data_IF_234812042693
#
_entry.id   IF_234812042693
#
_cell.length_a   1.000
_cell.length_b   1.000
_cell.length_c   1.000
_cell.angle_alpha   90.00
_cell.angle_beta   90.00
_cell.angle_gamma   90.00
#
_symmetry.space_group_name_H-M   'P 1'
#
loop_
_entity.id
_entity.type
_entity.pdbx_description
1 polymer ?
#
# COMPACT_ATOMS: atom_id res chain seq x y z
N UNK A 1 -4.73 -39.47 -25.01
CA UNK A 1 -4.99 -37.90 -25.22
C UNK A 1 -6.38 -37.07 -24.36
N UNK A 2 -6.78 -37.71 -23.12
CA UNK A 2 -8.69 -37.57 -22.73
C UNK A 2 -8.25 -36.65 -22.03
N UNK A 3 -9.42 -35.58 -22.68
CA UNK A 3 -10.04 -34.14 -22.33
C UNK A 3 -10.57 -34.70 -20.97
N UNK A 4 -10.65 -33.69 -19.54
CA UNK A 4 -11.15 -34.02 -18.80
C UNK A 4 -12.06 -32.52 -18.71
N UNK A 5 -13.67 -32.86 -19.13
CA UNK A 5 -14.36 -31.85 -18.62
C UNK A 5 -14.89 -31.79 -17.23
N UNK A 6 -14.09 -30.46 -16.47
CA UNK A 6 -14.55 -29.91 -15.33
C UNK A 6 -15.74 -29.38 -15.04
N UNK A 7 -16.96 -29.62 -14.26
CA UNK A 7 -18.40 -29.30 -14.13
C UNK A 7 -18.17 -28.36 -12.64
N UNK A 8 -19.01 -27.43 -12.96
CA UNK A 8 -18.76 -26.64 -11.69
C UNK A 8 -19.94 -27.00 -10.94
N UNK A 9 -19.36 -27.06 -9.55
CA UNK A 9 -19.93 -27.44 -8.76
C UNK A 9 -21.52 -26.46 -8.01
N UNK A 10 -22.47 -27.12 -7.63
CA UNK A 10 -23.66 -25.67 -6.87
C UNK A 10 -23.40 -25.03 -5.91
N UNK A 11 -23.76 -23.87 -5.93
CA UNK A 11 -23.73 -23.00 -5.24
C UNK A 11 -24.83 -23.26 -4.06
N UNK A 12 -24.67 -23.53 -3.13
CA UNK A 12 -25.66 -23.56 -1.82
C UNK A 12 -26.00 -22.04 -1.18
N UNK A 13 -27.19 -21.88 -1.03
CA UNK A 13 -27.32 -20.58 -0.74
C UNK A 13 -27.29 -20.89 0.79
N UNK A 14 -26.37 -19.85 1.50
CA UNK A 14 -26.73 -19.75 3.13
C UNK A 14 -27.65 -18.22 3.01
N UNK A 15 -28.64 -18.81 3.92
CA UNK A 15 -29.68 -18.05 4.54
C UNK A 15 -28.62 -17.36 5.84
N UNK A 16 -28.93 -15.69 5.80
CA UNK A 16 -28.82 -14.73 6.72
C UNK A 16 -29.86 -14.63 8.16
N UNK A 17 -29.71 -15.26 9.24
CA UNK A 17 -30.48 -14.86 10.39
C UNK A 17 -29.87 -13.46 10.64
N UNK A 18 -31.18 -12.02 11.08
CA UNK A 18 -31.13 -11.29 11.64
C UNK A 18 -31.10 -11.84 12.80
N UNK A 19 -30.27 -10.46 13.58
CA UNK A 19 -30.03 -10.25 14.82
C UNK A 19 -30.70 -9.11 15.61
N UNK A 20 -31.80 -10.04 16.76
CA UNK A 20 -32.76 -9.25 17.62
C UNK A 20 -31.90 -8.36 19.04
N UNK A 21 -31.92 -6.82 19.02
CA UNK A 21 -31.09 -6.36 20.01
C UNK A 21 -32.09 -5.90 20.96
N UNK A 22 -31.92 -6.19 22.38
CA UNK A 22 -32.41 -5.74 23.57
C UNK A 22 -31.70 -4.61 24.16
N UNK A 23 -33.12 -3.22 24.20
CA UNK A 23 -32.62 -2.23 25.12
C UNK A 23 -33.23 -2.73 26.48
N UNK A 24 -31.41 -2.06 27.64
CA UNK A 24 -32.02 -1.83 28.85
C UNK A 24 -31.31 -0.71 29.37
N UNK A 25 -32.57 -0.40 30.23
CA UNK A 25 -32.04 1.28 30.54
C UNK A 25 -30.80 1.79 31.09
N UNK A 26 -30.20 2.67 31.26
CA UNK A 26 -29.24 3.04 31.99
C UNK A 26 -29.45 3.91 33.12
N UNK A 27 -29.00 4.03 34.47
CA UNK A 27 -28.92 5.04 36.02
C UNK A 27 -28.35 5.86 35.89
N UNK A 28 -29.16 6.99 35.92
CA UNK A 28 -28.40 8.52 36.16
C UNK A 28 -27.36 8.64 37.31
N UNK A 29 -26.55 8.55 37.35
CA UNK A 29 -25.63 9.18 38.84
C UNK A 29 -25.53 10.72 39.21
N UNK A 30 -25.31 10.66 40.42
CA UNK A 30 -25.80 12.41 41.21
C UNK A 30 -24.52 12.89 40.31
N UNK A 31 -24.59 14.38 40.60
CA UNK A 31 -23.57 15.31 40.62
C UNK A 31 -23.86 16.03 41.65
N UNK A 32 -22.39 16.39 42.00
CA UNK A 32 -21.60 16.89 43.69
C UNK A 32 -21.31 17.92 42.69
N UNK A 33 -21.89 19.44 43.34
CA UNK A 33 -21.27 20.54 43.35
C UNK A 33 -20.27 20.70 44.51
N UNK A 34 -18.99 21.13 43.91
CA UNK A 34 -17.63 21.21 45.19
C UNK A 34 -17.86 23.29 45.52
N UNK A 35 -17.92 23.40 46.54
CA UNK A 35 -17.96 24.57 47.58
C UNK A 35 -16.43 25.66 46.76
N UNK A 36 -16.63 27.13 46.58
CA UNK A 36 -15.87 27.93 46.18
C UNK A 36 -14.82 27.98 47.22
N UNK A 37 -13.80 27.91 46.89
CA UNK A 37 -12.31 28.11 47.38
C UNK A 37 -11.80 29.76 47.34
N UNK A 38 -10.89 30.05 48.27
CA UNK A 38 -10.63 31.79 48.15
C UNK A 38 -9.66 32.21 47.47
N UNK A 39 -10.13 33.41 47.00
CA UNK A 39 -9.73 34.20 45.75
C UNK A 39 -8.02 34.91 46.08
N UNK A 40 -7.22 34.41 46.95
CA UNK A 40 -5.85 34.89 47.32
C UNK A 40 -4.71 33.80 46.64
N UNK A 41 -5.26 32.70 45.96
CA UNK A 41 -4.10 31.92 45.66
C UNK A 41 -4.22 31.97 43.73
N UNK A 42 -5.05 32.71 43.23
CA UNK A 42 -4.99 32.56 41.53
C UNK A 42 -4.25 33.51 40.95
N UNK A 43 -4.16 35.08 41.89
CA UNK A 43 -3.18 35.52 41.67
C UNK A 43 -2.06 35.66 41.69
N UNK A 44 -1.08 34.85 42.59
CA UNK A 44 -0.12 34.43 42.23
C UNK A 44 0.63 33.36 41.19
N UNK A 45 -0.86 32.39 40.90
CA UNK A 45 -0.79 31.29 39.80
C UNK A 45 -0.68 32.17 38.45
N UNK A 46 -1.28 33.70 38.11
CA UNK A 46 -2.18 33.88 37.02
C UNK A 46 -0.33 34.45 37.01
N UNK A 47 0.29 35.58 38.14
CA UNK A 47 1.56 36.34 37.45
C UNK A 47 2.97 35.16 37.25
N UNK A 48 3.08 33.90 37.99
CA UNK A 48 3.70 32.83 37.28
C UNK A 48 3.72 32.41 35.95
N UNK A 49 2.41 32.59 35.51
CA UNK A 49 1.98 31.85 34.56
C UNK A 49 2.80 32.66 33.16
N UNK A 50 2.41 33.96 33.57
CA UNK A 50 2.88 34.93 32.70
C UNK A 50 4.53 35.40 32.57
N UNK A 51 5.29 34.99 33.52
CA UNK A 51 6.44 35.80 33.52
C UNK A 51 7.70 35.14 33.31
N UNK A 52 7.00 33.68 33.58
CA UNK A 52 8.04 32.04 32.95
C UNK A 52 7.72 31.89 31.75
N UNK A 53 6.98 32.34 30.88
CA UNK A 53 7.03 32.09 29.51
C UNK A 53 7.91 33.22 29.13
N UNK A 54 7.69 34.59 29.60
CA UNK A 54 8.27 35.86 28.96
C UNK A 54 9.59 35.68 29.40
N UNK A 55 10.49 34.99 30.18
CA UNK A 55 11.87 35.25 30.81
C UNK A 55 12.34 34.13 30.11
N UNK A 56 11.59 33.10 29.69
CA UNK A 56 12.09 32.04 28.63
C UNK A 56 11.95 32.35 27.35
N UNK A 57 11.13 33.22 26.18
CA UNK A 57 11.41 33.84 25.34
C UNK A 57 12.36 35.04 24.94
N UNK A 58 13.08 35.52 26.12
CA UNK A 58 14.12 36.72 26.05
C UNK A 58 15.56 35.77 26.30
N UNK A 59 15.22 34.74 26.62
CA UNK A 59 16.52 33.96 27.47
C UNK A 59 16.64 33.22 25.74
N UNK A 60 15.90 32.72 25.35
CA UNK A 60 15.91 32.29 23.92
C UNK A 60 15.95 33.38 22.95
N UNK A 61 15.50 34.63 22.63
CA UNK A 61 16.10 35.39 21.82
C UNK A 61 17.82 36.08 22.12
N UNK A 62 17.93 36.32 23.20
CA UNK A 62 19.50 36.75 23.99
C UNK A 62 20.48 35.47 23.35
N UNK A 63 20.36 34.19 23.53
CA UNK A 63 20.80 33.22 22.82
C UNK A 63 21.64 33.17 21.44
N UNK A 64 19.99 33.30 20.69
CA UNK A 64 19.64 33.53 18.91
C UNK A 64 20.78 35.00 18.71
N UNK A 65 20.53 35.89 19.57
CA UNK A 65 21.40 37.33 18.77
C UNK A 65 23.03 37.00 19.72
N UNK A 66 23.19 36.47 20.83
CA UNK A 66 24.45 36.72 20.95
C UNK A 66 25.55 34.86 20.33
N UNK A 67 24.71 34.04 19.33
CA UNK A 67 25.57 33.21 18.79
C UNK A 67 25.95 33.39 17.50
N UNK A 68 25.43 34.70 16.89
CA UNK A 68 26.00 34.94 15.70
C UNK A 68 26.18 34.47 14.79
N UNK A 69 25.52 33.97 14.70
CA UNK A 69 25.30 32.33 13.93
C UNK A 69 24.06 32.65 13.06
N UNK A 70 23.80 33.27 11.85
CA UNK A 70 22.85 33.47 10.69
C UNK A 70 22.72 31.75 10.10
N UNK A 71 21.92 31.30 10.24
CA UNK A 71 21.76 30.00 9.64
C UNK A 71 21.24 29.90 7.99
N UNK A 72 22.32 30.69 7.32
CA UNK A 72 22.45 30.52 5.89
C UNK A 72 23.23 28.76 5.80
N UNK A 73 22.45 27.98 5.84
CA UNK A 73 21.95 26.57 4.86
C UNK A 73 21.31 25.81 5.13
N UNK A 74 20.81 24.97 3.61
CA UNK A 74 19.55 23.90 3.71
C UNK A 74 18.19 24.86 4.02
N UNK A 75 17.89 25.55 2.89
CA UNK A 75 15.86 25.85 2.58
C UNK A 75 15.53 24.46 2.20
N UNK A 76 14.95 23.98 3.15
CA UNK A 76 14.14 23.17 3.39
C UNK A 76 12.82 23.37 4.21
N UNK A 77 12.13 24.04 3.07
CA UNK A 77 10.91 25.19 3.81
C UNK A 77 10.36 23.38 4.05
N UNK A 78 10.39 23.22 5.48
CA UNK A 78 9.42 22.30 6.04
C UNK A 78 7.90 23.13 5.89
N UNK A 79 6.72 22.37 5.05
CA UNK A 79 5.32 22.97 5.15
C UNK A 79 4.93 22.70 6.36
N UNK A 80 4.79 23.30 7.18
CA UNK A 80 4.43 23.56 8.42
C UNK A 80 2.78 24.29 7.80
N UNK A 81 1.87 23.80 8.23
CA UNK A 81 0.69 24.32 7.50
C UNK A 81 0.10 24.10 6.04
N UNK A 82 -1.04 23.41 6.19
CA UNK A 82 -2.31 23.60 5.13
C UNK A 82 -1.77 23.85 3.76
N UNK A 83 -0.85 24.30 3.30
CA UNK A 83 -0.76 24.53 1.77
C UNK A 83 -0.03 23.15 1.11
N UNK A 84 -0.91 22.32 0.65
CA UNK A 84 -0.39 20.79 -0.11
C UNK A 84 0.29 21.37 -1.39
N UNK A 85 1.44 21.27 -1.56
CA UNK A 85 1.74 21.81 -3.10
C UNK A 85 1.43 21.51 -3.74
N UNK A 86 0.54 22.34 -4.89
CA UNK A 86 0.30 22.59 -6.23
C UNK A 86 0.81 21.10 -7.21
N UNK A 87 0.30 19.84 -7.88
CA UNK A 87 0.95 19.06 -8.34
C UNK A 87 2.33 19.39 -9.63
N UNK A 88 1.58 20.41 -9.94
CA UNK A 88 3.10 20.79 -10.71
C UNK A 88 4.57 20.91 -10.04
N UNK A 89 4.44 21.46 -8.44
CA UNK A 89 5.45 21.90 -7.75
C UNK A 89 6.06 20.09 -7.35
N UNK A 90 5.42 18.82 -7.18
CA UNK A 90 5.46 18.02 -7.16
C UNK A 90 6.42 16.68 -8.04
N UNK A 91 6.32 17.29 -9.61
CA UNK A 91 6.75 16.95 -10.58
C UNK A 91 8.15 17.86 -10.53
N UNK A 92 8.50 18.64 -10.02
CA UNK A 92 9.79 19.74 -10.32
C UNK A 92 10.48 19.19 -8.79
N UNK A 93 9.43 18.70 -8.02
CA UNK A 93 10.79 18.31 -6.62
C UNK A 93 10.71 16.40 -7.39
N UNK A 94 10.22 16.19 -7.76
CA UNK A 94 10.20 14.53 -8.91
C UNK A 94 11.63 14.64 -9.47
N UNK A 95 11.37 15.77 -10.38
CA UNK A 95 12.57 16.04 -11.39
C UNK A 95 13.99 16.97 -10.64
N UNK A 96 13.60 17.47 -9.55
CA UNK A 96 14.96 17.89 -8.79
C UNK A 96 15.69 16.79 -7.74
N UNK A 97 14.75 15.49 -7.60
CA UNK A 97 14.75 14.15 -7.55
C UNK A 97 16.27 13.57 -7.98
N UNK A 98 16.07 13.54 -9.10
CA UNK A 98 16.86 13.10 -10.30
C UNK A 98 18.18 13.98 -9.84
N UNK A 99 18.19 15.22 -9.91
CA UNK A 99 19.27 16.25 -10.23
C UNK A 99 19.80 16.12 -8.19
N UNK A 100 18.96 16.45 -7.57
CA UNK A 100 19.53 16.23 -6.09
C UNK A 100 20.40 15.01 -5.86
N UNK A 101 20.17 13.56 -5.98
CA UNK A 101 20.80 12.98 -6.31
C UNK A 101 21.97 12.75 -6.71
N UNK A 102 21.58 12.81 -8.18
CA UNK A 102 23.32 13.14 -8.67
C UNK A 102 24.15 14.01 -7.81
N UNK A 103 23.64 14.69 -7.05
CA UNK A 103 24.51 16.20 -6.23
C UNK A 103 25.09 15.48 -4.89
N UNK A 104 24.42 14.93 -4.68
CA UNK A 104 24.42 14.14 -2.91
C UNK A 104 25.38 12.74 -3.28
N UNK A 105 25.02 11.69 -4.43
CA UNK A 105 25.88 10.57 -3.99
C UNK A 105 26.99 10.41 -5.06
N UNK A 106 27.10 11.41 -5.69
CA UNK A 106 28.15 11.21 -6.96
C UNK A 106 28.02 10.02 -8.11
N UNK A 107 29.07 9.91 -8.76
CA UNK A 107 29.08 9.74 -10.63
C UNK A 107 28.07 8.19 -10.56
N UNK A 108 28.26 7.46 -9.54
CA UNK A 108 27.16 6.49 -9.23
C UNK A 108 27.18 5.71 -8.03
N UNK A 109 25.52 5.76 -7.16
CA UNK A 109 25.62 5.02 -6.17
C UNK A 109 25.96 3.75 -6.05
N UNK A 110 26.41 3.50 -4.53
CA UNK A 110 26.41 1.74 -4.78
C UNK A 110 25.45 1.22 -4.59
N UNK A 111 25.55 0.08 -5.11
CA UNK A 111 24.42 -1.37 -5.25
C UNK A 111 24.73 -1.67 -4.29
N UNK A 112 23.16 -1.51 -3.58
CA UNK A 112 22.66 -2.23 -2.13
C UNK A 112 22.56 -3.52 -1.92
N UNK A 113 22.52 -3.86 -0.34
CA UNK A 113 22.30 -5.17 0.30
C UNK A 113 21.55 -5.51 0.71
N UNK A 114 19.36 -5.99 0.42
CA UNK A 114 18.58 -6.17 0.68
C UNK A 114 18.06 -7.23 1.02
N UNK A 115 17.57 -7.33 2.44
CA UNK A 115 16.69 -8.88 3.42
C UNK A 115 14.95 -8.09 3.10
N UNK A 116 14.46 -9.39 3.02
CA UNK A 116 12.98 -9.48 2.50
C UNK A 116 13.00 -10.59 4.11
N UNK A 117 12.81 -10.09 4.83
CA UNK A 117 12.34 -10.33 6.40
C UNK A 117 10.92 -11.12 6.90
N UNK A 118 10.56 -12.23 6.55
CA UNK A 118 9.60 -13.05 6.99
C UNK A 118 10.06 -14.09 7.43
N UNK A 119 8.55 -14.60 7.98
CA UNK A 119 8.84 -15.93 8.15
C UNK A 119 8.49 -17.58 7.31
N UNK A 120 9.35 -18.25 7.67
CA UNK A 120 9.04 -19.26 6.12
C UNK A 120 7.43 -19.42 5.81
N UNK A 121 7.01 -19.80 7.57
CA UNK A 121 5.52 -20.66 6.82
C UNK A 121 4.97 -19.03 5.92
N UNK A 122 4.59 -17.84 6.59
CA UNK A 122 4.13 -17.27 5.76
C UNK A 122 4.47 -16.82 4.51
N UNK A 123 5.87 -17.22 4.30
CA UNK A 123 6.22 -17.20 2.68
C UNK A 123 5.38 -18.15 1.93
N UNK A 124 5.44 -19.20 2.33
CA UNK A 124 5.05 -20.85 1.62
C UNK A 124 3.35 -20.43 1.80
N UNK A 125 2.47 -19.26 2.80
CA UNK A 125 1.17 -19.21 2.67
C UNK A 125 0.41 -18.54 2.13
N UNK A 126 0.84 -17.38 2.14
CA UNK A 126 0.52 -16.27 1.81
C UNK A 126 0.04 -16.08 0.33
N UNK A 127 -1.22 -15.68 -0.04
CA UNK A 127 -1.92 -15.65 -1.46
C UNK A 127 -1.48 -14.25 -2.11
N UNK A 128 -1.24 -12.81 -0.50
CA UNK A 128 -1.06 -11.56 -1.70
C UNK A 128 0.67 -12.26 -2.15
N UNK A 129 0.99 -12.30 -3.05
CA UNK A 129 2.59 -12.66 -3.35
C UNK A 129 2.99 -11.32 -3.66
N UNK A 130 3.08 -10.29 -3.09
CA UNK A 130 3.40 -8.74 -3.58
C UNK A 130 4.61 -9.09 -2.55
N UNK A 131 4.72 -8.89 -1.72
CA UNK A 131 6.22 -9.27 -1.07
C UNK A 131 7.50 -10.52 -1.68
N UNK A 132 6.99 -11.07 -2.49
CA UNK A 132 7.48 -12.54 -3.05
C UNK A 132 7.75 -12.08 -4.11
N UNK A 133 6.88 -11.20 -4.88
CA UNK A 133 7.27 -10.71 -6.39
C UNK A 133 8.41 -9.27 -5.98
N UNK A 134 8.34 -9.21 -5.15
CA UNK A 134 9.13 -7.37 -4.79
C UNK A 134 10.68 -8.49 -4.88
N UNK A 135 10.86 -9.54 -4.45
CA UNK A 135 12.11 -10.23 -3.81
C UNK A 135 12.73 -10.60 -5.44
N UNK A 136 12.03 -11.16 -6.00
CA UNK A 136 11.83 -11.46 -7.18
C UNK A 136 12.71 -10.26 -8.41
N UNK A 137 12.13 -9.24 -8.09
CA UNK A 137 12.44 -8.08 -8.72
C UNK A 137 13.17 -7.67 -8.41
N UNK A 138 13.76 -7.74 -6.94
CA UNK A 138 15.19 -6.89 -6.37
C UNK A 138 16.08 -8.35 -7.11
N UNK A 139 16.34 -9.37 -7.01
CA UNK A 139 17.32 -10.52 -7.61
C UNK A 139 17.47 -10.16 -9.21
N UNK A 140 16.37 -9.87 -10.17
CA UNK A 140 16.84 -9.52 -11.02
C UNK A 140 17.46 -7.78 -11.94
N UNK A 141 17.50 -7.25 -10.74
CA UNK A 141 18.17 -5.94 -11.27
C UNK A 141 19.79 -5.64 -10.12
N UNK A 142 20.55 -7.19 -10.91
CA UNK A 142 22.18 -6.93 -10.47
C UNK A 142 22.94 -5.32 -10.74
N UNK A 143 22.38 -4.69 -11.58
CA UNK A 143 22.90 -3.53 -11.86
C UNK A 143 22.44 -2.52 -10.55
N UNK A 144 21.68 -2.41 -9.76
CA UNK A 144 21.50 -1.48 -8.51
C UNK A 144 21.64 -2.46 -7.32
N UNK A 145 21.36 -4.02 -7.12
CA UNK A 145 21.17 -4.61 -6.52
C UNK A 145 22.62 -6.03 -5.99
N UNK A 146 23.28 -5.59 -5.31
CA UNK A 146 24.66 -6.58 -4.74
C UNK A 146 24.06 -7.92 -4.35
N UNK A 147 23.21 -7.91 -3.36
CA UNK A 147 22.68 -9.34 -2.67
C UNK A 147 20.86 -8.60 -2.50
N UNK A 148 19.66 -9.83 -2.77
CA UNK A 148 18.77 -9.86 -2.03
C UNK A 148 18.42 -11.15 -1.81
N UNK A 149 18.20 -10.88 -0.18
CA UNK A 149 17.83 -12.15 0.23
C UNK A 149 16.43 -12.42 0.69
N UNK A 150 15.91 -13.66 0.80
CA UNK A 150 14.51 -13.84 1.28
C UNK A 150 15.03 -14.68 2.87
N UNK A 151 14.40 -14.47 4.26
CA UNK A 151 15.20 -15.12 5.06
C UNK A 151 14.18 -14.60 6.45
N UNK A 152 14.34 -15.26 7.25
CA UNK A 152 13.69 -14.75 8.52
C UNK A 152 13.66 -16.17 9.63
N UNK A 153 12.44 -15.92 10.60
CA UNK A 153 11.93 -17.31 11.19
C UNK A 153 11.89 -18.36 10.45
N UNK A 154 12.16 -19.61 11.42
CA UNK A 154 12.36 -20.84 10.66
C UNK A 154 12.53 -21.22 8.93
N UNK A 155 13.35 -20.43 8.57
CA UNK A 155 14.31 -20.82 7.15
C UNK A 155 15.19 -21.02 8.09
N UNK A 156 16.50 -21.57 7.24
CA UNK A 156 17.67 -22.76 7.18
C UNK A 156 18.64 -21.31 7.92
N UNK A 157 19.32 -22.13 8.90
CA UNK A 157 20.35 -21.19 9.85
C UNK A 157 19.76 -20.43 10.96
N UNK A 158 18.43 -20.09 10.70
CA UNK A 158 17.89 -19.21 11.69
C UNK A 158 17.23 -19.93 13.27
N UNK A 159 18.21 -19.24 14.06
CA UNK A 159 17.88 -19.52 15.54
C UNK A 159 16.85 -18.62 16.33
N UNK A 160 15.94 -19.15 16.70
CA UNK A 160 14.76 -18.74 17.13
C UNK A 160 15.25 -18.45 19.10
N UNK A 161 16.40 -18.91 19.26
CA UNK A 161 16.39 -18.06 20.31
C UNK A 161 17.55 -16.89 20.74
N UNK A 162 17.68 -16.22 19.36
CA UNK A 162 18.85 -15.35 19.02
C UNK A 162 18.33 -14.35 18.20
N UNK A 163 18.39 -13.17 18.52
CA UNK A 163 18.05 -11.88 18.12
C UNK A 163 17.91 -11.94 16.22
N UNK A 164 17.06 -11.03 15.80
CA UNK A 164 17.75 -10.62 14.35
C UNK A 164 19.06 -10.27 13.84
N UNK A 165 19.44 -9.09 14.71
CA UNK A 165 20.85 -8.57 14.63
C UNK A 165 22.11 -9.64 14.72
N UNK A 166 21.98 -10.89 15.63
CA UNK A 166 22.54 -11.55 16.39
C UNK A 166 22.52 -12.76 14.83
N UNK A 167 21.08 -13.05 14.59
CA UNK A 167 21.34 -14.08 13.34
C UNK A 167 22.00 -13.20 12.16
N UNK A 168 21.66 -12.18 11.78
CA UNK A 168 22.41 -11.75 10.60
C UNK A 168 23.76 -11.93 10.97
N UNK A 169 24.32 -11.03 12.02
CA UNK A 169 25.19 -11.20 11.73
C UNK A 169 25.95 -12.58 11.84
N UNK A 170 25.70 -14.02 12.44
CA UNK A 170 25.90 -15.29 12.54
C UNK A 170 26.07 -15.72 11.36
N UNK A 171 25.16 -15.16 10.68
CA UNK A 171 25.44 -15.87 9.11
C UNK A 171 25.59 -15.07 8.04
N UNK A 172 25.98 -13.65 8.15
CA UNK A 172 26.48 -12.94 6.98
C UNK A 172 27.75 -12.08 7.59
N UNK A 173 28.56 -12.84 9.29
CA UNK A 173 29.35 -12.24 9.51
C UNK A 173 29.73 -10.32 10.29
N UNK A 174 28.30 -9.61 9.53
CA UNK A 174 27.74 -8.24 10.83
C UNK A 174 26.54 -8.05 11.04
N UNK A 175 26.28 -7.03 11.89
CA UNK A 175 24.46 -7.33 11.90
C UNK A 175 24.23 -5.91 10.95
N UNK A 176 25.19 -5.11 10.39
CA UNK A 176 24.95 -4.26 9.31
C UNK A 176 25.45 -4.58 8.37
N UNK A 177 25.65 -5.97 7.78
CA UNK A 177 25.70 -6.70 6.50
C UNK A 177 24.45 -5.64 5.47
N UNK A 178 23.52 -5.85 5.89
CA UNK A 178 21.95 -5.49 5.01
C UNK A 178 22.40 -3.92 5.26
N UNK A 179 21.83 -3.31 3.94
CA UNK A 179 21.67 -1.39 4.06
C UNK A 179 20.39 -1.29 3.88
N UNK A 180 19.41 -2.22 3.55
CA UNK A 180 18.10 -1.98 3.70
C UNK A 180 17.26 -3.57 4.34
N UNK A 181 15.99 -3.21 5.00
CA UNK A 181 15.24 -4.43 5.33
C UNK A 181 14.01 -4.24 5.11
N UNK A 182 13.65 -4.79 4.19
CA UNK A 182 12.09 -4.77 3.99
C UNK A 182 11.27 -5.84 4.75
N UNK A 183 10.73 -5.27 5.74
CA UNK A 183 10.40 -6.09 7.13
C UNK A 183 8.33 -6.58 6.18
N UNK A 184 8.34 -8.15 6.02
CA UNK A 184 6.54 -8.38 6.10
C UNK A 184 6.02 -8.49 7.31
N UNK A 185 5.48 -7.09 7.86
CA UNK A 185 4.64 -7.03 8.62
C UNK A 185 2.55 -6.91 8.50
N UNK A 186 1.58 -7.91 8.15
CA UNK A 186 0.37 -7.73 8.03
C UNK A 186 -0.27 -7.89 9.17
N UNK A 187 -0.82 -6.61 9.82
CA UNK A 187 -1.99 -6.46 11.33
C UNK A 187 -3.16 -7.57 10.94
N UNK A 188 -3.63 -7.47 9.61
CA UNK A 188 -4.95 -8.87 10.01
C UNK A 188 -4.41 -10.56 10.08
N UNK A 189 -2.90 -10.63 9.58
CA UNK A 189 -2.44 -11.73 9.63
C UNK A 189 -1.80 -11.78 10.85
N UNK A 190 -1.99 -10.49 12.41
CA UNK A 190 -1.26 -10.70 13.73
C UNK A 190 -2.13 -12.14 14.34
N UNK A 191 -3.45 -12.67 13.78
CA UNK A 191 -3.84 -13.70 14.31
C UNK A 191 -3.05 -15.04 13.50
N UNK A 192 -2.41 -14.98 12.14
CA UNK A 192 -1.84 -16.39 11.89
C UNK A 192 -0.07 -16.51 12.37
N UNK A 193 0.47 -15.49 12.50
CA UNK A 193 1.81 -15.43 13.06
C UNK A 193 2.07 -15.87 14.83
N UNK A 194 2.99 -16.97 14.65
CA UNK A 194 3.61 -17.68 15.91
C UNK A 194 3.98 -16.62 16.27
N UNK A 195 4.37 -15.44 15.95
CA UNK A 195 5.29 -14.18 16.72
C UNK A 195 4.91 -13.63 17.25
N UNK A 196 4.87 -13.05 18.58
CA UNK A 196 4.36 -12.27 19.55
C UNK A 196 5.11 -10.46 19.16
N UNK A 197 4.19 -9.93 18.64
CA UNK A 197 4.84 -8.70 18.03
C UNK A 197 5.59 -7.98 18.96
N UNK A 198 5.14 -7.80 19.89
CA UNK A 198 6.18 -6.47 20.96
C UNK A 198 7.79 -7.30 20.71
N UNK A 199 8.14 -8.08 21.12
CA UNK A 199 9.34 -8.53 21.03
C UNK A 199 10.38 -8.60 19.58
N UNK A 200 9.22 -8.87 18.48
CA UNK A 200 9.63 -9.01 17.15
C UNK A 200 9.83 -7.19 16.82
N UNK A 201 9.08 -6.57 17.46
CA UNK A 201 9.02 -4.68 16.78
C UNK A 201 10.37 -4.19 17.52
N UNK A 202 10.92 -4.78 18.83
CA UNK A 202 11.81 -4.40 19.72
C UNK A 202 13.37 -5.07 18.45
N UNK A 203 13.14 -6.20 18.42
CA UNK A 203 14.45 -6.54 17.71
C UNK A 203 14.49 -5.61 16.45
N UNK A 204 13.28 -5.67 15.76
CA UNK A 204 13.46 -4.75 14.35
C UNK A 204 13.87 -3.39 15.06
N UNK A 205 13.65 -2.71 15.64
CA UNK A 205 14.05 -1.19 16.72
C UNK A 205 15.81 -1.62 16.42
N UNK A 206 15.61 -2.49 17.21
CA UNK A 206 17.01 -2.87 17.66
C UNK A 206 18.35 -2.75 16.31
N UNK A 207 17.69 -3.55 15.11
CA UNK A 207 18.48 -3.38 13.85
C UNK A 207 18.77 -1.83 13.47
N UNK A 208 16.98 -1.39 13.57
CA UNK A 208 17.49 0.00 13.13
C UNK A 208 18.66 0.58 13.39
N UNK A 209 18.64 0.35 14.95
CA UNK A 209 19.88 0.77 16.18
C UNK A 209 20.87 0.73 15.70
N UNK A 210 21.15 -0.69 15.83
CA UNK A 210 22.97 -0.94 15.63
C UNK A 210 23.12 -0.69 14.11
N UNK A 211 22.32 -1.35 13.08
CA UNK A 211 22.89 -1.19 11.74
C UNK A 211 23.24 -0.29 10.99
N UNK A 212 23.54 0.86 11.66
CA UNK A 212 24.16 1.96 11.29
C UNK A 212 23.97 2.31 10.25
N UNK A 213 22.60 2.78 10.22
CA UNK A 213 21.89 3.57 8.81
C UNK A 213 21.37 2.37 8.03
N UNK A 214 21.21 1.11 8.73
CA UNK A 214 20.02 0.24 8.44
C UNK A 214 18.39 0.76 8.07
N UNK A 215 18.44 1.13 6.64
CA UNK A 215 16.70 1.31 6.25
C UNK A 215 15.95 0.30 6.33
N UNK A 216 14.86 0.59 7.40
CA UNK A 216 13.71 -0.41 7.60
C UNK A 216 12.70 0.16 6.89
N UNK A 217 12.05 -0.90 6.16
CA UNK A 217 11.34 -0.46 5.23
C UNK A 217 9.45 -1.38 5.71
N UNK A 218 8.76 -0.61 5.45
CA UNK A 218 6.92 -0.82 5.34
C UNK A 218 6.49 -0.95 4.35
N UNK A 219 5.65 -2.07 3.63
CA UNK A 219 5.15 -1.49 2.23
C UNK A 219 3.78 -2.12 2.73
N UNK A 220 2.57 -1.32 3.21
CA UNK A 220 1.32 -2.18 3.64
C UNK A 220 0.73 -2.15 3.03
N UNK A 221 -0.40 -3.16 3.04
CA UNK A 221 -1.58 -3.13 1.69
C UNK A 221 -2.55 -2.43 2.17
N UNK A 222 -3.29 -1.83 3.19
CA UNK A 222 -3.82 -0.81 3.65
C UNK A 222 -3.18 -0.55 5.28
N UNK A 223 -3.71 0.73 5.15
CA UNK A 223 -3.44 1.35 6.17
C UNK A 223 -4.15 2.23 7.30
N UNK A 224 -5.85 2.09 6.61
CA UNK A 224 -6.79 2.76 7.21
C UNK A 224 -6.67 2.68 9.07
N UNK A 225 -7.48 3.62 9.48
CA UNK A 225 -7.62 4.14 11.11
C UNK A 225 -6.58 3.67 11.91
N UNK A 226 -5.07 4.17 11.22
CA UNK A 226 -4.42 4.19 11.47
C UNK A 226 -3.25 2.75 12.64
N UNK A 227 -3.92 1.73 11.71
CA UNK A 227 -3.94 0.47 12.34
C UNK A 227 -2.27 0.42 12.45
N UNK A 228 -1.30 0.69 11.89
CA UNK A 228 -0.06 0.28 11.55
C UNK A 228 0.95 1.55 12.35
N UNK A 229 0.08 2.48 13.42
CA UNK A 229 0.82 3.02 14.56
C UNK A 229 1.98 2.51 15.24
N UNK A 230 1.47 1.42 15.91
CA UNK A 230 2.02 0.41 16.94
C UNK A 230 3.56 0.09 16.04
N UNK A 231 3.20 -0.69 15.11
CA UNK A 231 4.54 -0.76 14.20
C UNK A 231 5.42 0.52 14.08
N UNK A 232 5.55 1.43 13.40
CA UNK A 232 5.98 2.19 13.09
C UNK A 232 6.11 2.95 14.46
N UNK A 233 5.57 3.17 15.48
CA UNK A 233 6.32 3.71 16.69
C UNK A 233 7.13 2.63 17.26
N UNK A 234 7.08 0.98 17.35
CA UNK A 234 7.78 0.80 18.18
C UNK A 234 9.27 -0.12 17.49
N UNK A 235 9.03 -0.18 16.16
CA UNK A 235 9.76 -0.64 14.88
C UNK A 235 10.73 0.36 14.33
N UNK A 236 10.55 1.61 14.88
CA UNK A 236 11.59 2.93 14.63
C UNK A 236 11.55 2.88 12.88
N UNK A 237 10.25 2.47 11.89
CA UNK A 237 10.02 2.08 10.87
C UNK A 237 11.01 3.47 9.92
N UNK A 238 11.80 3.30 9.16
CA UNK A 238 12.50 4.39 8.50
C UNK A 238 11.73 4.50 6.95
N UNK A 239 11.12 4.12 6.15
CA UNK A 239 10.73 4.22 4.88
C UNK A 239 9.21 3.65 5.09
N UNK A 240 8.33 4.14 4.15
CA UNK A 240 6.76 3.65 4.37
C UNK A 240 6.76 3.92 2.74
N UNK A 241 5.95 2.48 2.31
CA UNK A 241 5.90 2.54 0.58
C UNK A 241 4.47 1.94 0.70
N UNK A 242 3.47 3.07 0.84
CA UNK A 242 2.17 2.92 0.47
C UNK A 242 1.47 2.77 -0.80
N UNK A 243 0.67 2.06 -0.98
CA UNK A 243 -0.29 1.85 -2.56
C UNK A 243 -1.05 3.23 -2.48
N UNK A 244 -1.77 3.60 -1.24
CA UNK A 244 -3.07 4.53 -1.44
C UNK A 244 -2.35 5.93 -0.88
N UNK A 245 -2.36 6.68 -1.67
CA UNK A 245 -1.83 8.52 -0.78
C UNK A 245 -2.75 9.33 0.02
N UNK A 246 -3.99 8.80 -0.09
CA UNK A 246 -5.08 9.16 0.96
C UNK A 246 -4.49 9.07 2.43
N UNK A 247 -3.75 7.48 2.60
CA UNK A 247 -3.56 6.44 3.99
C UNK A 247 -2.46 7.32 4.67
N UNK A 248 -1.52 7.50 4.06
CA UNK A 248 -0.30 8.47 3.96
C UNK A 248 -0.46 9.82 4.84
N UNK A 249 -1.75 10.40 4.12
CA UNK A 249 -2.06 11.80 5.24
C UNK A 249 -2.28 11.63 6.65
N UNK A 250 -2.78 10.49 6.93
CA UNK A 250 -3.02 10.59 8.42
C UNK A 250 -2.08 10.40 9.04
N UNK A 251 -0.77 9.47 8.81
CA UNK A 251 0.22 9.26 9.07
C UNK A 251 1.64 10.62 9.41
N UNK A 252 1.24 11.32 8.30
CA UNK A 252 1.88 12.16 8.09
C UNK A 252 2.12 13.44 9.10
N UNK A 253 1.13 13.12 9.61
CA UNK A 253 1.17 14.21 11.14
C UNK A 253 2.33 13.78 11.97
N UNK A 254 2.28 12.39 12.40
CA UNK A 254 2.68 11.37 13.34
C UNK A 254 4.32 11.39 12.86
N UNK A 255 4.13 10.84 11.71
CA UNK A 255 5.37 10.10 11.11
C UNK A 255 6.22 10.95 10.27
N UNK A 256 6.25 11.80 9.95
CA UNK A 256 6.65 12.35 8.36
C UNK A 256 8.33 13.03 9.29
N UNK A 257 8.16 13.17 10.35
CA UNK A 257 9.79 13.65 11.22
C UNK A 257 10.33 12.42 11.11
N UNK A 258 9.96 10.92 11.48
CA UNK A 258 10.83 9.66 11.73
C UNK A 258 11.00 9.21 10.49
N UNK A 259 9.97 9.23 9.84
CA UNK A 259 10.39 8.28 8.04
C UNK A 259 10.25 9.31 7.18
N UNK A 260 10.35 8.28 5.93
CA UNK A 260 9.83 8.96 4.84
C UNK A 260 8.69 8.25 4.41
N UNK A 261 7.69 9.14 4.24
CA UNK A 261 6.31 8.29 3.88
C UNK A 261 5.94 8.35 2.31
N UNK A 262 5.73 7.25 1.50
CA UNK A 262 5.80 7.33 -0.21
C UNK A 262 4.90 6.68 -0.88
N UNK A 263 3.65 7.68 -1.33
CA UNK A 263 2.78 6.85 -2.33
C UNK A 263 4.07 6.22 -3.30
N UNK A 264 3.70 4.54 -3.24
CA UNK A 264 3.82 3.79 -4.20
C UNK A 264 3.38 2.27 -4.98
N UNK A 265 2.83 3.04 -5.22
CA UNK A 265 1.46 2.37 -6.22
C UNK A 265 1.87 0.49 -6.31
N UNK A 266 0.92 -0.08 -6.59
CA UNK A 266 0.94 -1.94 -7.00
C UNK A 266 1.27 -1.75 -8.41
N UNK A 267 2.78 -2.21 -8.15
CA UNK A 267 3.47 -2.87 -9.28
C UNK A 267 3.36 -4.05 -9.96
N UNK A 268 3.59 -4.42 -11.05
CA UNK A 268 3.06 -5.58 -11.66
C UNK A 268 4.41 -6.55 -12.13
N UNK A 269 4.08 -7.60 -11.88
CA UNK A 269 4.68 -9.09 -12.29
C UNK A 269 4.15 -9.01 -13.90
N UNK A 270 4.98 -8.43 -15.27
CA UNK A 270 4.40 -9.03 -16.62
C UNK A 270 4.96 -10.24 -16.90
N UNK A 271 5.29 -11.22 -16.07
CA UNK A 271 5.58 -12.75 -16.13
C UNK A 271 4.22 -13.51 -16.05
N UNK A 272 3.26 -12.80 -15.19
CA UNK A 272 2.13 -13.35 -14.67
C UNK A 272 1.01 -12.59 -16.09
N UNK A 273 0.81 -11.14 -15.69
CA UNK A 273 0.01 -10.75 -16.11
C UNK A 273 -0.07 -10.65 -17.87
N UNK A 274 1.37 -10.21 -18.45
CA UNK A 274 1.29 -10.17 -20.02
C UNK A 274 0.45 -10.48 -20.61
N UNK A 275 -0.88 -10.39 -21.48
CA UNK A 275 -1.30 -10.89 -22.31
C UNK A 275 -1.06 -9.91 -23.81
N UNK A 276 -0.85 -10.23 -24.90
CA UNK A 276 -1.47 -9.34 -25.89
C UNK A 276 -2.46 -8.82 -26.18
N UNK A 277 -2.73 -7.28 -26.11
CA UNK A 277 -4.06 -6.43 -26.19
C UNK A 277 -4.82 -7.13 -27.21
N UNK A 278 -4.12 -7.55 -28.76
CA UNK A 278 -4.23 -7.82 -29.85
C UNK A 278 -4.79 -9.19 -30.13
N UNK A 279 -4.30 -10.36 -28.98
CA UNK A 279 -4.07 -11.32 -28.53
C UNK A 279 -5.87 -12.03 -28.40
N UNK A 280 -5.95 -13.28 -28.88
CA UNK A 280 -7.37 -13.87 -28.91
C UNK A 280 -8.36 -13.50 -28.17
N UNK A 281 -9.23 -13.30 -27.59
CA UNK A 281 -10.14 -12.86 -26.19
C UNK A 281 -11.26 -13.29 -26.38
N UNK A 282 -11.80 -14.78 -26.06
CA UNK A 282 -12.73 -15.47 -26.32
C UNK A 282 -14.24 -14.83 -25.13
N UNK A 283 -13.82 -14.27 -24.30
CA UNK A 283 -14.57 -13.98 -23.11
C UNK A 283 -14.87 -12.35 -23.49
N UNK A 284 -16.07 -12.24 -23.25
CA UNK A 284 -16.62 -10.77 -23.61
C UNK A 284 -16.47 -9.68 -22.14
N UNK A 285 -17.10 -10.03 -21.37
CA UNK A 285 -16.65 -9.41 -20.44
C UNK A 285 -15.92 -9.93 -18.63
N UNK A 286 -15.04 -9.48 -18.13
CA UNK A 286 -15.03 -10.31 -16.81
C UNK A 286 -14.90 -8.77 -15.52
N UNK A 287 -15.61 -9.53 -14.42
CA UNK A 287 -15.40 -8.76 -13.16
C UNK A 287 -15.14 -9.57 -12.03
N UNK A 288 -13.85 -9.02 -11.44
CA UNK A 288 -13.02 -9.95 -10.44
C UNK A 288 -12.83 -9.31 -8.82
N UNK A 289 -12.80 -10.38 -7.84
CA UNK A 289 -12.70 -9.48 -6.55
C UNK A 289 -13.73 -9.89 -5.51
N UNK A 290 -13.55 -9.07 -4.67
CA UNK A 290 -14.71 -8.85 -3.54
C UNK A 290 -15.85 -8.15 -4.32
N UNK A 291 -17.11 -8.70 -3.73
CA UNK A 291 -18.48 -8.27 -4.19
C UNK A 291 -19.20 -7.22 -2.77
N UNK A 292 -18.74 -7.28 -1.68
CA UNK A 292 -18.74 -6.91 -0.36
C UNK A 292 -19.31 -5.21 -0.42
N UNK A 293 -19.41 -4.86 1.01
CA UNK A 293 -20.00 -3.28 0.67
C UNK A 293 -18.87 -2.36 0.49
N UNK A 294 -17.56 -2.59 0.54
CA UNK A 294 -16.25 -2.24 -0.13
C UNK A 294 -16.05 -1.31 -1.15
N UNK A 295 -17.06 -2.62 -1.99
CA UNK A 295 -17.28 -2.32 -3.45
C UNK A 295 -18.90 -1.94 -4.07
N UNK A 296 -19.31 -0.56 -3.90
CA UNK A 296 -20.98 -0.71 -3.93
C UNK A 296 -20.86 -0.62 -5.24
N UNK A 297 -19.96 -0.12 -6.59
CA UNK A 297 -20.17 -0.27 -7.85
C UNK A 297 -20.23 -1.64 -8.51
N UNK A 298 -19.44 -2.09 -7.89
CA UNK A 298 -18.52 -3.64 -8.38
C UNK A 298 -19.70 -4.60 -8.41
N UNK A 299 -20.93 -4.52 -7.28
CA UNK A 299 -21.34 -5.24 -6.49
C UNK A 299 -22.80 -5.09 -8.08
N UNK A 300 -22.86 -3.84 -8.52
CA UNK A 300 -24.07 -3.70 -9.27
C UNK A 300 -23.95 -4.20 -10.60
N UNK A 301 -22.44 -3.71 -10.98
CA UNK A 301 -22.46 -4.75 -12.13
C UNK A 301 -21.99 -5.93 -12.38
N UNK A 302 -21.46 -6.36 -11.25
CA UNK A 302 -21.68 -8.15 -11.31
C UNK A 302 -23.14 -8.50 -10.75
N UNK A 303 -24.43 -8.11 -10.81
CA UNK A 303 -25.89 -8.07 -10.63
C UNK A 303 -26.19 -7.92 -12.16
N UNK A 304 -26.02 -7.05 -12.86
CA UNK A 304 -26.05 -6.78 -14.27
C UNK A 304 -24.98 -8.22 -14.98
N UNK A 305 -24.48 -8.86 -14.80
CA UNK A 305 -24.09 -10.13 -15.64
C UNK A 305 -24.73 -10.99 -14.87
N UNK A 306 -25.03 -11.58 -13.14
CA UNK A 306 -26.19 -12.09 -12.69
C UNK A 306 -27.49 -12.24 -13.67
N UNK A 307 -27.93 -11.31 -13.96
CA UNK A 307 -29.54 -10.97 -14.68
C UNK A 307 -28.97 -11.53 -16.16
N UNK A 308 -28.02 -11.49 -16.58
CA UNK A 308 -27.51 -11.61 -18.20
C UNK A 308 -27.65 -10.20 -19.10
N UNK A 309 -27.98 -9.62 -17.89
CA UNK A 309 -28.22 -7.82 -19.07
C UNK A 309 -26.69 -7.70 -19.31
N UNK A 310 -25.60 -7.71 -19.17
CA UNK A 310 -24.21 -7.78 -19.64
C UNK A 310 -23.58 -9.14 -19.93
N UNK A 311 -23.14 -9.66 -21.18
CA UNK A 311 -22.57 -11.12 -21.20
C UNK A 311 -21.28 -10.77 -20.63
N UNK A 312 -20.65 -11.99 -19.46
CA UNK A 312 -19.90 -11.94 -18.48
C UNK A 312 -20.34 -13.06 -17.85
N UNK A 313 -18.55 -13.05 -16.86
CA UNK A 313 -18.99 -13.87 -15.75
C UNK A 313 -17.79 -12.95 -14.38
N UNK A 314 -18.39 -13.91 -13.32
CA UNK A 314 -17.97 -12.93 -12.05
C UNK A 314 -16.79 -14.18 -11.62
N UNK A 315 -15.24 -13.35 -11.70
CA UNK A 315 -14.47 -14.19 -11.19
C UNK A 315 -14.33 -14.01 -9.65
N UNK A 316 -14.19 -14.79 -8.33
CA UNK A 316 -14.26 -14.94 -7.35
C UNK A 316 -12.67 -14.46 -6.42
N UNK A 317 -12.81 -13.34 -5.97
CA UNK A 317 -11.48 -13.07 -5.46
C UNK A 317 -10.69 -14.49 -5.06
N UNK A 318 -9.56 -14.65 -5.60
CA UNK A 318 -8.26 -15.24 -4.83
C UNK A 318 -8.52 -15.54 -3.22
N UNK A 319 -8.34 -16.86 -2.78
CA UNK A 319 -8.91 -16.73 -1.50
C UNK A 319 -7.49 -16.60 -0.71
N UNK A 320 -7.90 -15.82 0.37
CA UNK A 320 -7.61 -15.62 1.47
C UNK A 320 -8.33 -17.13 2.45
N UNK A 321 -7.87 -18.41 2.67
CA UNK A 321 -8.34 -19.39 3.59
C UNK A 321 -8.27 -18.33 4.76
N UNK A 322 -9.50 -18.52 5.39
CA UNK A 322 -9.67 -17.89 7.02
C UNK A 322 -9.02 -18.67 7.51
N UNK A 323 -7.88 -19.09 7.34
CA UNK A 323 -6.94 -20.30 9.03
C UNK A 323 -6.85 -19.91 9.95
N UNK A 324 -8.30 -20.22 11.05
CA UNK A 324 -7.77 -19.09 12.64
C UNK A 324 -6.80 -19.83 12.93
N UNK A 325 -6.62 -21.20 12.88
CA UNK A 325 -4.94 -22.18 13.75
C UNK A 325 -4.29 -22.75 12.47
N UNK A 326 -2.97 -22.51 12.36
CA UNK A 326 -2.15 -23.50 11.05
C UNK A 326 -2.72 -24.48 11.28
N UNK A 327 -2.79 -25.59 12.25
CA UNK A 327 -3.30 -27.09 12.53
C UNK A 327 -4.79 -27.61 11.34
N UNK A 328 -5.27 -26.09 11.13
CA UNK A 328 -6.80 -26.21 10.08
C UNK A 328 -6.15 -25.36 8.69
N UNK A 329 -4.94 -25.42 9.05
CA UNK A 329 -4.52 -24.95 7.45
C UNK A 329 -4.83 -25.85 6.17
N UNK A 330 -5.58 -25.80 5.38
CA UNK A 330 -5.43 -27.17 4.61
C UNK A 330 -4.27 -27.05 3.73
N UNK A 331 -3.76 -28.71 3.66
CA UNK A 331 -2.30 -28.92 3.03
C UNK A 331 -2.17 -28.49 1.28
N UNK A 332 -3.36 -28.05 0.98
CA UNK A 332 -3.55 -27.88 -0.60
C UNK A 332 -2.65 -26.30 -0.49
N UNK A 333 -3.12 -25.20 0.82
CA UNK A 333 -2.46 -24.25 0.36
C UNK A 333 -0.78 -24.31 0.68
N UNK A 334 0.07 -23.92 -0.86
CA UNK A 334 1.61 -23.89 -0.91
C UNK A 334 1.77 -22.83 -1.58
N UNK A 335 3.12 -22.31 -1.90
CA UNK A 335 3.38 -21.23 -2.46
C UNK A 335 3.54 -21.27 -3.85
N UNK A 336 3.73 -22.70 -4.72
CA UNK A 336 3.03 -22.97 -5.68
C UNK A 336 1.85 -22.93 -6.12
N UNK A 337 0.79 -23.54 -5.42
CA UNK A 337 -0.51 -23.23 -5.93
C UNK A 337 -1.39 -21.87 -5.52
N UNK A 338 -0.27 -21.10 -4.60
CA UNK A 338 -0.51 -19.58 -4.70
C UNK A 338 -0.45 -18.91 -5.54
N UNK A 339 1.36 -19.58 -5.91
CA UNK A 339 1.40 -19.25 -7.69
C UNK A 339 1.37 -18.97 -8.99
N UNK A 340 0.28 -20.47 -8.60
CA UNK A 340 -0.47 -21.47 -9.99
C UNK A 340 -1.83 -19.88 -9.88
N UNK A 341 -2.63 -19.93 -8.51
CA UNK A 341 -4.03 -19.32 -8.50
C UNK A 341 -3.86 -17.71 -9.28
N UNK A 342 -2.37 -17.11 -8.87
CA UNK A 342 -2.13 -16.06 -9.67
C UNK A 342 -1.91 -16.00 -11.22
N UNK A 343 -1.07 -17.07 -11.62
CA UNK A 343 -1.12 -17.32 -13.04
C UNK A 343 -2.56 -17.78 -13.68
N UNK A 344 -3.13 -18.03 -13.04
CA UNK A 344 -4.88 -18.68 -13.67
C UNK A 344 -5.34 -17.59 -13.73
N UNK A 345 -5.05 -16.11 -12.47
CA UNK A 345 -5.77 -15.25 -12.80
C UNK A 345 -5.54 -14.32 -13.64
N UNK A 346 -4.67 -13.97 -14.17
CA UNK A 346 -3.96 -13.36 -14.62
C UNK A 346 -4.56 -13.75 -16.58
N UNK A 347 -4.47 -15.10 -16.10
CA UNK A 347 -5.03 -15.99 -17.52
C UNK A 347 -6.18 -15.64 -17.65
N UNK A 348 -6.77 -15.33 -16.98
CA UNK A 348 -8.85 -15.21 -17.14
C UNK A 348 -8.61 -13.98 -17.35
N UNK A 349 -7.84 -12.93 -16.87
CA UNK A 349 -7.84 -11.37 -17.67
C UNK A 349 -6.92 -11.77 -19.02
N UNK A 350 -6.14 -12.05 -19.13
CA UNK A 350 -5.63 -12.52 -20.36
C UNK A 350 -6.36 -12.78 -21.63
N UNK A 351 -7.48 -13.61 -21.49
CA UNK A 351 -8.84 -14.00 -22.14
C UNK A 351 -9.90 -13.30 -22.28
N UNK A 352 -10.42 -12.12 -21.59
CA UNK A 352 -11.41 -11.12 -21.41
C UNK A 352 -11.12 -10.06 -22.25
N UNK A 353 -12.08 -9.30 -22.96
CA UNK A 353 -12.33 -7.84 -24.01
C UNK A 353 -11.91 -6.86 -23.15
N UNK A 354 -13.12 -6.86 -22.20
CA UNK A 354 -13.47 -5.87 -21.28
C UNK A 354 -13.26 -6.30 -19.71
N UNK A 355 -12.48 -5.58 -18.78
CA UNK A 355 -12.03 -5.66 -17.64
C UNK A 355 -13.16 -5.00 -16.59
N UNK A 356 -14.27 -5.31 -16.19
CA UNK A 356 -14.86 -3.72 -15.26
C UNK A 356 -14.15 -4.08 -13.98
N UNK A 357 -13.49 -2.68 -13.59
CA UNK A 357 -12.57 -2.16 -12.49
C UNK A 357 -13.39 -1.31 -11.84
N UNK A 358 -13.46 -1.52 -10.79
CA UNK A 358 -14.06 -0.38 -10.23
C UNK A 358 -13.15 0.16 -8.46
N UNK A 359 -13.03 1.16 -8.25
CA UNK A 359 -12.18 1.72 -6.84
C UNK A 359 -12.79 1.36 -5.87
N UNK A 360 -12.57 1.68 -4.33
CA UNK A 360 -12.85 0.81 -3.43
C UNK A 360 -14.21 2.10 -3.03
N UNK A 361 -14.78 1.91 -1.75
CA UNK A 361 -15.75 3.27 -1.32
C UNK A 361 -15.08 4.56 -0.51
N UNK A 362 -13.93 4.11 -0.39
CA UNK A 362 -12.36 5.29 -0.02
C UNK A 362 -12.29 6.11 -1.50
N UNK A 363 -12.22 5.57 -2.45
CA UNK A 363 -12.01 6.32 -4.20
C UNK A 363 -10.64 5.88 -4.32
N UNK A 364 -9.74 5.11 -3.81
CA UNK A 364 -8.41 4.45 -4.25
C UNK A 364 -8.58 3.12 -5.19
N UNK A 365 -7.36 3.49 -6.39
CA UNK A 365 -7.55 2.68 -7.09
C UNK A 365 -7.11 1.03 -6.66
N UNK A 366 -7.67 -0.01 -6.84
CA UNK A 366 -7.36 -1.31 -6.16
C UNK A 366 -6.06 -2.02 -7.24
N UNK A 367 -5.39 -3.01 -6.78
CA UNK A 367 -4.08 -3.29 -7.70
C UNK A 367 -5.10 -4.21 -9.13
N UNK A 368 -6.43 -4.42 -9.17
CA UNK A 368 -6.62 -4.82 -10.49
C UNK A 368 -7.21 -3.90 -11.72
N UNK A 369 -7.09 -2.62 -11.43
CA UNK A 369 -6.38 -1.58 -12.20
C UNK A 369 -5.21 -1.83 -12.96
N UNK A 370 -4.41 -2.33 -12.58
CA UNK A 370 -3.06 -2.18 -13.13
C UNK A 370 -2.93 -4.03 -13.62
N UNK A 371 -3.52 -4.62 -12.90
CA UNK A 371 -3.60 -6.28 -13.25
C UNK A 371 -4.14 -6.86 -14.29
N UNK A 372 -5.45 -6.08 -14.97
CA UNK A 372 -6.42 -5.79 -16.01
C UNK A 372 -5.77 -5.28 -17.12
N UNK A 373 -5.13 -4.01 -17.04
CA UNK A 373 -4.26 -3.19 -18.21
C UNK A 373 -3.26 -4.22 -18.57
N UNK A 374 -2.58 -4.36 -17.72
CA UNK A 374 -1.28 -5.07 -18.04
C UNK A 374 -1.30 -6.39 -18.53
N UNK A 375 -2.50 -7.23 -18.44
CA UNK A 375 -3.41 -8.32 -18.75
C UNK A 375 -4.06 -8.35 -20.33
N UNK A 376 -3.73 -6.89 -20.96
CA UNK A 376 -4.39 -6.19 -22.03
C UNK A 376 -5.88 -6.11 -22.34
N UNK A 377 -6.26 -6.68 -21.09
CA UNK A 377 -8.10 -6.08 -21.33
C UNK A 377 -8.10 -4.54 -21.56
N UNK A 378 -9.00 -4.13 -22.11
CA UNK A 378 -9.80 -2.65 -22.28
C UNK A 378 -10.30 -2.34 -20.51
N UNK A 379 -9.94 -1.77 -19.76
CA UNK A 379 -10.47 -1.60 -18.95
C UNK A 379 -11.75 -0.63 -18.53
N UNK A 380 -12.69 -1.04 -17.91
CA UNK A 380 -14.00 -0.43 -17.48
C UNK A 380 -14.70 0.36 -16.54
N UNK A 381 -14.93 1.21 -16.18
CA UNK A 381 -15.63 1.74 -14.38
C UNK A 381 -15.19 2.77 -14.22
N UNK A 382 -15.14 3.01 -13.06
CA UNK A 382 -15.06 4.93 -12.55
C UNK A 382 -13.42 4.93 -11.98
N UNK A 383 -13.16 5.99 -12.13
CA UNK A 383 -12.13 6.86 -12.34
C UNK A 383 -11.61 6.63 -10.98
N UNK A 384 -11.14 6.17 -10.37
CA UNK A 384 -10.09 6.75 -8.72
C UNK A 384 -9.58 7.58 -8.75
N UNK A 385 -9.36 8.07 -7.50
CA UNK A 385 -9.13 9.77 -7.32
C UNK A 385 -7.36 9.73 -6.94
N UNK A 386 -6.78 8.80 -7.50
CA UNK A 386 -5.59 8.59 -7.73
C UNK A 386 -5.00 8.39 -9.23
N UNK A 387 -4.17 9.28 -9.75
CA UNK A 387 -3.82 9.21 -11.22
C UNK A 387 -5.15 9.21 -11.89
N UNK A 388 -6.03 10.27 -11.63
CA UNK A 388 -7.03 10.66 -12.39
C UNK A 388 -6.65 11.12 -13.97
N UNK A 389 -5.87 11.53 -14.62
CA UNK A 389 -5.56 12.38 -15.92
C UNK A 389 -5.16 10.65 -16.46
N UNK A 390 -4.31 10.17 -16.28
CA UNK A 390 -4.24 8.75 -16.85
C UNK A 390 -5.14 7.97 -17.19
N UNK A 391 -6.15 7.71 -15.84
CA UNK A 391 -6.85 6.66 -15.74
C UNK A 391 -7.94 7.65 -16.94
N UNK A 392 -8.40 8.56 -16.71
CA UNK A 392 -9.78 9.17 -18.37
C UNK A 392 -8.93 8.85 -19.31
N UNK A 393 -7.52 8.78 -19.16
CA UNK A 393 -7.37 8.13 -20.78
C UNK A 393 -7.22 6.69 -20.81
N UNK A 394 -6.96 5.80 -20.13
CA UNK A 394 -6.77 4.88 -20.09
C UNK A 394 -8.61 3.63 -20.22
N UNK A 395 -9.38 4.23 -19.06
CA UNK A 395 -10.49 3.81 -18.98
C UNK A 395 -11.79 4.13 -19.86
N UNK A 396 -12.41 3.00 -20.36
CA UNK A 396 -13.85 3.61 -20.26
C UNK A 396 -14.64 4.00 -19.19
N UNK A 397 -14.99 5.48 -19.02
CA UNK A 397 -15.28 6.03 -17.51
C UNK A 397 -16.85 5.28 -17.72
N UNK A 398 -17.09 5.12 -16.90
CA UNK A 398 -18.18 4.58 -16.42
C UNK A 398 -18.39 5.17 -14.57
N UNK A 399 -20.21 5.25 -13.85
CA UNK A 399 -20.18 5.99 -13.27
C UNK A 399 -21.24 5.09 -12.34
N UNK A 400 -21.24 5.00 -10.89
CA UNK A 400 -22.47 4.41 -9.83
C UNK A 400 -23.82 5.13 -10.00
N UNK A 401 -23.29 6.28 -10.98
CA UNK A 401 -24.38 7.41 -10.90
C UNK A 401 -25.28 7.19 -12.74
N UNK A 402 -24.67 6.43 -13.64
CA UNK A 402 -25.16 6.02 -14.74
C UNK A 402 -26.23 4.99 -14.90
N UNK A 403 -27.17 5.26 -15.30
CA UNK A 403 -27.98 4.68 -15.76
C UNK A 403 -27.68 2.46 -16.12
N UNK A 404 -28.21 1.82 -15.90
CA UNK A 404 -28.10 0.50 -16.33
C UNK A 404 -28.10 0.21 -17.93
N UNK A 405 -29.17 1.32 -18.60
CA UNK A 405 -29.03 1.12 -20.09
C UNK A 405 -27.33 1.97 -20.58
N UNK A 406 -27.34 2.92 -19.68
CA UNK A 406 -26.13 3.76 -20.21
C UNK A 406 -24.60 2.90 -20.18
N UNK A 407 -24.68 2.20 -19.10
CA UNK A 407 -23.55 1.30 -18.22
C UNK A 407 -23.56 0.18 -19.60
N UNK A 408 -24.59 -0.87 -20.36
CA UNK A 408 -24.47 -1.74 -21.21
C UNK A 408 -24.86 -0.94 -22.41
N UNK A 409 -25.19 0.05 -22.77
CA UNK A 409 -25.05 0.79 -24.39
C UNK A 409 -23.63 0.96 -24.31
N UNK A 410 -22.52 1.68 -23.22
CA UNK A 410 -21.35 1.56 -23.41
C UNK A 410 -20.59 0.32 -23.61
N UNK A 411 -20.65 -0.35 -22.69
CA UNK A 411 -20.01 -1.48 -23.15
C UNK A 411 -20.20 -2.77 -24.13
N UNK A 412 -21.56 -2.66 -24.66
CA UNK A 412 -21.63 -3.42 -25.88
C UNK A 412 -21.32 -2.95 -27.33
N UNK A 413 -20.91 -0.95 -27.40
CA UNK A 413 -20.49 -0.41 -27.87
C UNK A 413 -18.89 -1.44 -28.08
N UNK A 414 -17.97 -1.06 -26.90
CA UNK A 414 -16.56 -1.61 -27.18
C UNK A 414 -16.45 -3.05 -27.49
N UNK A 415 -17.51 -4.03 -27.73
CA UNK A 415 -17.37 -5.11 -27.31
C UNK A 415 -17.88 -5.30 -29.05
N UNK A 416 -18.64 -4.28 -29.84
CA UNK A 416 -18.36 -4.80 -31.33
C UNK A 416 -17.38 -3.60 -31.91
N UNK A 417 -16.90 -2.58 -31.42
CA UNK A 417 -15.96 -1.89 -31.87
C UNK A 417 -14.17 -2.82 -31.48
N UNK A 418 -13.78 -3.70 -32.55
CA UNK A 418 -12.46 -4.02 -31.78
C UNK A 418 -10.84 -3.33 -32.17
N UNK A 419 -11.46 -2.68 -33.06
CA UNK A 419 -9.92 -1.74 -33.43
C UNK A 419 -9.85 -0.92 -32.23
N UNK A 420 -10.98 0.00 -32.21
CA UNK A 420 -11.07 1.32 -31.37
C UNK A 420 -10.83 0.34 -29.68
N UNK A 421 -11.36 -0.65 -29.46
CA UNK A 421 -10.83 -1.61 -28.36
C UNK A 421 -9.40 -1.94 -27.73
N UNK A 422 -9.04 -2.69 -29.18
CA UNK A 422 -7.64 -2.64 -29.37
C UNK A 422 -6.65 -2.07 -29.18
N UNK A 423 -6.81 -0.68 -29.82
CA UNK A 423 -6.12 0.24 -29.63
C UNK A 423 -5.79 1.02 -28.28
N UNK A 424 -7.03 1.24 -27.54
CA UNK A 424 -7.17 1.88 -26.01
C UNK A 424 -6.36 1.02 -24.97
N UNK A 425 -6.82 -0.30 -25.38
CA UNK A 425 -6.06 -1.52 -24.38
C UNK A 425 -4.67 -1.73 -24.77
N UNK A 426 -4.02 -1.55 -25.61
CA UNK A 426 -2.93 -1.51 -25.88
C UNK A 426 -2.00 -0.50 -25.52
N UNK A 427 -2.60 0.91 -25.78
CA UNK A 427 -1.96 2.17 -24.57
C UNK A 427 -2.28 2.34 -23.66
N UNK A 428 -2.55 1.39 -23.20
CA UNK A 428 -3.10 1.61 -21.38
C UNK A 428 -2.02 0.72 -20.93
N UNK A 429 -2.07 -0.95 -21.84
CA UNK A 429 -1.13 -2.01 -21.39
C UNK A 429 0.15 -1.44 -21.42
N UNK A 430 0.68 -0.74 -22.25
CA UNK A 430 1.76 -0.11 -22.38
C UNK A 430 2.59 1.12 -21.77
N UNK A 431 1.76 1.78 -21.09
CA UNK A 431 1.80 2.71 -20.05
C UNK A 431 1.85 2.07 -18.67
N UNK A 432 1.40 1.15 -18.56
CA UNK A 432 1.33 0.13 -17.67
C UNK A 432 2.62 -0.35 -17.51
N UNK A 433 3.30 -1.19 -17.68
CA UNK A 433 4.20 -1.88 -18.10
C UNK A 433 5.41 -1.24 -17.95
N UNK A 434 5.45 -0.06 -18.60
CA UNK A 434 6.00 1.12 -18.48
C UNK A 434 6.32 2.13 -17.06
N UNK A 435 5.34 2.00 -16.48
CA UNK A 435 5.49 2.96 -15.00
C UNK A 435 5.52 2.08 -14.15
N UNK A 436 4.68 0.83 -13.92
CA UNK A 436 4.77 -0.11 -12.47
C UNK A 436 4.88 -1.49 -12.61
N UNK A 437 6.31 -1.51 -14.11
CA UNK A 437 6.20 -2.52 -13.88
C UNK A 437 7.71 -2.98 -12.71
N UNK A 438 7.99 -4.21 -12.81
CA UNK A 438 8.96 -4.81 -11.74
C UNK A 438 10.72 -3.95 -11.73
N UNK A 439 11.02 -3.73 -12.67
CA UNK A 439 12.35 -2.54 -12.57
C UNK A 439 11.86 -1.58 -11.94
N UNK A 440 10.78 -0.76 -12.37
CA UNK A 440 10.98 0.53 -12.16
C UNK A 440 10.16 0.45 -10.92
N UNK A 441 9.20 0.10 -10.00
CA UNK A 441 9.47 -0.31 -8.66
C UNK A 441 10.76 -0.52 -7.92
N UNK A 442 11.56 -2.04 -8.48
CA UNK A 442 13.07 -1.54 -7.65
C UNK A 442 13.64 -0.44 -7.63
N UNK A 443 13.45 0.09 -9.06
CA UNK A 443 14.57 1.58 -9.23
C UNK A 443 14.19 2.53 -8.32
N UNK A 444 12.83 2.57 -7.48
CA UNK A 444 12.00 3.68 -7.41
C UNK A 444 12.55 3.28 -6.02
N UNK A 445 12.27 2.34 -5.55
CA UNK A 445 12.99 1.45 -3.88
C UNK A 445 14.14 1.92 -3.53
N UNK A 446 14.81 1.65 -4.60
CA UNK A 446 16.77 1.88 -4.40
C UNK A 446 16.66 3.37 -4.21
N UNK A 447 16.39 4.32 -5.03
CA UNK A 447 16.00 5.97 -5.03
C UNK A 447 15.85 6.24 -3.58
N UNK A 448 14.75 5.47 -2.48
CA UNK A 448 14.26 6.15 -1.60
C UNK A 448 14.80 5.52 -0.39
N UNK A 449 15.64 4.61 -0.62
CA UNK A 449 16.26 3.71 0.14
C UNK A 449 17.69 4.91 0.39
N UNK A 450 18.32 5.10 -0.35
CA UNK A 450 19.67 6.32 -0.48
C UNK A 450 18.82 7.76 0.21
N UNK A 451 17.63 7.97 -0.11
CA UNK A 451 17.28 9.17 0.38
C UNK A 451 17.25 9.72 1.77
N UNK A 452 16.77 7.77 2.77
CA UNK A 452 16.38 8.20 3.83
C UNK A 452 17.97 8.02 4.83
N UNK A 453 19.08 7.01 3.81
CA UNK A 453 20.03 7.57 4.26
C UNK A 453 21.01 8.57 4.11
N UNK A 454 20.68 9.11 3.39
CA UNK A 454 20.98 11.00 3.13
C UNK A 454 19.97 11.41 4.38
N UNK A 455 19.17 11.17 4.77
CA UNK A 455 18.58 11.75 5.68
C UNK A 455 17.38 12.42 5.81
N UNK A 456 17.05 11.87 4.59
CA UNK A 456 15.58 12.94 4.01
C UNK A 456 14.16 11.74 4.74
N UNK A 457 13.32 12.51 5.36
CA UNK A 457 12.11 12.40 6.07
C UNK A 457 11.05 12.93 5.64
N UNK A 458 9.69 12.82 5.56
CA UNK A 458 8.79 13.71 5.09
C UNK A 458 7.71 12.89 4.46
N UNK A 459 6.72 13.62 3.53
CA UNK A 459 5.66 12.96 2.79
C UNK A 459 6.22 12.63 1.31
N UNK A 460 6.58 11.86 0.39
CA UNK A 460 6.42 12.20 -0.93
C UNK A 460 5.09 11.35 -1.58
N UNK A 461 4.76 12.15 -2.61
CA UNK A 461 3.56 11.85 -3.59
C UNK A 461 3.95 11.60 -5.17
N UNK A 462 4.68 10.60 -5.49
CA UNK A 462 5.13 10.99 -6.83
C UNK A 462 4.16 10.58 -7.56
N UNK A 463 3.02 10.42 -7.32
CA UNK A 463 1.91 10.07 -8.66
C UNK A 463 0.65 10.97 -8.63
N UNK A 464 -0.11 11.46 -9.33
CA UNK A 464 -1.39 12.69 -9.57
C UNK A 464 -1.98 11.82 -8.62
N UNK A 465 -2.54 13.00 -7.62
CA UNK A 465 -3.66 12.88 -6.81
C UNK A 465 -4.70 13.83 -6.54
N UNK A 466 -6.06 13.41 -6.99
CA UNK A 466 -7.00 14.79 -6.33
C UNK A 466 -7.40 14.59 -4.74
N UNK A 467 -7.45 15.70 -4.29
CA UNK A 467 -7.86 15.82 -2.97
C UNK A 467 -9.40 14.90 -2.98
N UNK A 468 -10.21 14.51 -2.07
CA UNK A 468 -11.11 14.04 -1.80
C UNK A 468 -12.22 15.41 -1.37
N UNK A 469 -12.97 15.45 -1.58
CA UNK A 469 -13.74 16.47 -0.98
C UNK A 469 -14.22 16.00 -0.06
N UNK A 470 -14.03 16.82 0.70
CA UNK A 470 -14.52 16.80 2.55
C UNK A 470 -15.77 17.68 2.41
N UNK A 471 -16.98 16.44 2.56
CA UNK A 471 -16.44 15.14 3.33
C UNK A 471 -16.29 14.49 2.48
N UNK A 472 -16.16 13.03 2.81
CA UNK A 472 -16.48 11.71 1.96
C UNK A 472 -17.96 11.60 2.00
N UNK A 473 -17.97 10.99 0.72
CA UNK A 473 -19.36 10.26 0.40
C UNK A 473 -20.04 9.73 2.02
N UNK A 474 -20.79 10.10 2.86
CA UNK A 474 -21.05 9.68 4.39
C UNK A 474 -22.03 8.20 3.86
N UNK A 475 -22.54 7.93 2.61
CA UNK A 475 -23.50 7.17 1.82
C UNK A 475 -22.76 6.20 0.70
N UNK A 476 -22.25 5.12 0.53
CA UNK A 476 -21.97 4.35 -0.34
C UNK A 476 -21.62 3.31 -0.20
#
# INVERSE_FOLDING_TARGET
MTSTHYLPVPITDSSASTPTTPHGPYARSNTHHPHPRSSKSQITCFILRLFIPASCLVIIFGLIIASGHAPEQLGITQCREGCLPKWEKVQDLAKSWATGFKNTFGDQPKKIKILHLIDKDTSEVLMDRWFLHSHDAFLARDDIISSAVLWGPDFEGWSNSTTISQNIKTKYGAADFFDAVLVYFNNDQVKFRHIDPKPWFDEIKELSSKGKGVVIIDRPHEMRDMRKEEFYTLANVSLVLAPYAYELLDYRIKFATQSLLVHQPHFIDAAIFYHPAAGPRPEPIIIAGDLGAFYPFRARLANLIRNKTLPGWIRGHPGYEDIKDPKDRNPRVNAANQEQQLVDFGTDFGHAKICLVTDSRWGYSVQKYVEAAAAGCLIAGNIPLDRQSWFREGIVPMSNNDTDETIVKTLNWWLDHDEERIKKAKSTQDWILNSFGMDQYVTDVWKMIWLVKGGQRGLILPYEFDFLPSPLPLDG
#
